data_IF_231695139898
#
_entry.id   IF_231695139898
#
_cell.length_a   1.000
_cell.length_b   1.000
_cell.length_c   1.000
_cell.angle_alpha   90.00
_cell.angle_beta   90.00
_cell.angle_gamma   90.00
#
_symmetry.space_group_name_H-M   'P 1'
#
loop_
_entity.id
_entity.type
_entity.pdbx_description
1 polymer ?
#
# COMPACT_ATOMS: atom_id res chain seq x y z
N UNK A 1 -3.57 3.65 11.36
CA UNK A 1 -3.61 3.09 12.26
C UNK A 1 -2.72 1.69 12.42
N UNK A 2 -3.56 0.60 11.30
CA UNK A 2 -2.02 -0.20 11.09
C UNK A 2 -0.63 0.05 11.50
N UNK A 3 -0.44 1.03 10.17
CA UNK A 3 1.30 1.21 9.95
C UNK A 3 1.98 1.72 11.75
N UNK A 4 0.74 2.47 12.20
CA UNK A 4 1.19 3.21 13.57
C UNK A 4 1.44 2.05 14.47
N UNK A 5 0.28 0.58 14.75
CA UNK A 5 0.71 -0.17 15.58
C UNK A 5 2.02 -1.17 15.17
N UNK A 6 1.89 -1.46 14.51
CA UNK A 6 3.52 -2.33 13.73
C UNK A 6 4.85 -1.51 13.63
N UNK A 7 4.85 -0.24 13.63
CA UNK A 7 5.70 0.84 13.81
C UNK A 7 6.23 0.80 15.43
N UNK A 8 5.03 0.76 16.19
CA UNK A 8 5.47 0.87 17.74
C UNK A 8 5.85 -0.13 18.43
N UNK A 9 5.25 -1.32 17.67
CA UNK A 9 6.55 -2.88 18.06
C UNK A 9 7.71 -3.15 17.36
N UNK A 10 8.22 -1.82 17.01
CA UNK A 10 9.60 -2.24 16.18
C UNK A 10 9.73 -2.87 15.00
N UNK A 11 8.54 -2.96 14.29
CA UNK A 11 8.55 -3.22 12.79
C UNK A 11 9.26 -2.02 11.79
N UNK A 12 9.73 -2.37 10.92
CA UNK A 12 10.03 -1.36 9.69
C UNK A 12 8.91 -1.95 8.60
N UNK A 13 8.01 -0.98 8.24
CA UNK A 13 6.76 -0.64 7.79
C UNK A 13 6.83 0.08 6.06
N UNK A 14 6.72 -0.90 5.25
CA UNK A 14 6.67 -0.58 3.93
C UNK A 14 5.21 0.38 3.76
N UNK A 15 4.75 1.91 3.63
CA UNK A 15 3.92 1.96 3.08
C UNK A 15 3.65 1.99 1.88
N UNK A 16 2.40 1.49 0.84
CA UNK A 16 2.20 1.49 -0.50
C UNK A 16 1.23 1.99 -1.34
N UNK A 17 1.37 2.85 -2.05
CA UNK A 17 0.05 3.70 -2.46
C UNK A 17 0.61 4.40 -3.91
N UNK A 18 -0.43 5.18 -4.77
CA UNK A 18 0.15 5.38 -6.21
C UNK A 18 0.02 6.85 -5.60
N UNK A 19 -0.09 8.09 -4.75
CA UNK A 19 0.40 9.36 -4.31
C UNK A 19 1.50 9.63 -3.46
N UNK A 20 2.74 9.72 -3.61
CA UNK A 20 4.15 9.42 -2.68
C UNK A 20 3.70 10.53 -2.30
N UNK A 21 2.99 11.96 -2.25
CA UNK A 21 3.34 12.70 -1.38
C UNK A 21 2.54 12.23 0.35
N UNK A 22 0.97 11.69 -0.16
CA UNK A 22 0.38 11.12 0.96
C UNK A 22 0.73 10.06 1.66
N UNK A 23 1.71 9.42 1.25
CA UNK A 23 2.62 8.18 1.65
C UNK A 23 3.76 9.01 2.63
N UNK A 24 4.28 10.13 1.98
CA UNK A 24 5.24 10.51 2.62
C UNK A 24 4.89 11.36 4.18
N UNK A 25 3.62 12.09 3.73
CA UNK A 25 3.35 12.86 4.87
C UNK A 25 2.54 11.62 6.25
N UNK A 26 2.20 10.76 5.76
CA UNK A 26 1.60 9.26 6.52
C UNK A 26 2.76 9.07 7.07
N UNK A 27 4.29 8.94 6.56
CA UNK A 27 4.68 8.20 7.11
C UNK A 27 5.98 9.49 8.40
N UNK A 28 5.75 10.27 7.84
CA UNK A 28 6.15 11.64 8.70
C UNK A 28 5.41 12.06 10.14
N UNK A 29 3.99 11.47 9.71
CA UNK A 29 3.13 11.54 11.16
C UNK A 29 3.44 10.50 11.50
N UNK A 30 3.92 9.27 12.01
CA UNK A 30 4.48 8.14 12.72
C UNK A 30 6.25 8.41 13.75
N UNK A 31 5.55 9.54 14.59
CA UNK A 31 6.97 9.92 14.94
C UNK A 31 7.70 8.78 16.86
N UNK A 32 8.41 9.03 17.40
CA UNK A 32 8.40 8.60 18.67
C UNK A 32 8.51 6.90 18.81
N UNK A 33 8.35 6.01 17.72
CA UNK A 33 8.33 4.94 17.49
C UNK A 33 9.65 4.03 17.20
N UNK A 34 9.95 2.86 17.88
CA UNK A 34 11.02 1.73 17.83
C UNK A 34 11.45 1.18 16.18
N UNK A 35 10.04 1.19 15.57
CA UNK A 35 10.11 1.19 14.19
C UNK A 35 10.51 2.41 12.86
N UNK A 36 10.20 1.38 11.88
CA UNK A 36 10.58 3.00 11.10
C UNK A 36 8.89 2.54 9.95
N UNK A 37 8.94 3.72 9.39
CA UNK A 37 7.77 3.63 8.12
C UNK A 37 8.78 4.30 6.75
N UNK A 38 8.45 3.65 6.14
CA UNK A 38 9.06 3.53 4.35
C UNK A 38 7.89 4.08 3.42
N UNK A 39 7.95 4.87 2.82
CA UNK A 39 6.87 5.00 1.58
C UNK A 39 7.29 4.21 0.26
N UNK A 40 6.61 3.75 -0.26
CA UNK A 40 6.88 2.97 -1.57
C UNK A 40 5.88 3.25 -2.74
N UNK A 41 6.25 4.37 -3.68
CA UNK A 41 5.00 4.43 -4.65
C UNK A 41 4.48 3.33 -5.17
N UNK A 42 3.74 2.70 -4.96
CA UNK A 42 3.19 1.56 -5.97
C UNK A 42 1.63 1.38 -6.19
N UNK A 43 1.35 1.17 -7.81
CA UNK A 43 0.10 0.88 -7.69
C UNK A 43 -0.59 -0.80 -8.01
N UNK A 44 -0.98 -1.15 -7.14
CA UNK A 44 -1.57 -2.28 -6.75
C UNK A 44 -2.52 -3.07 -7.84
N UNK A 45 -2.84 -2.54 -8.79
CA UNK A 45 -3.70 -3.09 -9.77
C UNK A 45 -2.50 -3.36 -10.68
N UNK A 46 -1.33 -2.86 -10.84
CA UNK A 46 -0.23 -2.83 -11.88
C UNK A 46 0.72 -3.89 -11.48
N UNK A 47 1.10 -5.18 -12.28
CA UNK A 47 1.67 -6.17 -11.91
C UNK A 47 2.95 -5.57 -11.76
N UNK A 48 3.68 -5.22 -12.73
CA UNK A 48 4.88 -4.40 -13.11
C UNK A 48 5.43 -3.76 -11.76
N UNK A 49 4.72 -2.91 -11.53
CA UNK A 49 4.87 -1.65 -10.58
C UNK A 49 4.59 -2.81 -9.30
N UNK A 50 3.73 -3.34 -8.86
CA UNK A 50 4.20 -4.36 -7.47
C UNK A 50 5.68 -5.51 -7.40
N UNK A 51 5.43 -6.21 -8.45
CA UNK A 51 7.33 -6.72 -8.81
C UNK A 51 8.56 -5.45 -8.42
N UNK A 52 8.39 -4.40 -9.26
CA UNK A 52 9.72 -3.42 -8.72
C UNK A 52 9.20 -2.99 -7.08
N UNK A 53 7.86 -2.97 -6.42
CA UNK A 53 7.92 -2.95 -5.13
C UNK A 53 8.15 -3.81 -4.05
N UNK A 54 8.64 -4.88 -4.71
CA UNK A 54 8.91 -6.22 -3.87
C UNK A 54 10.50 -6.06 -4.22
N UNK A 55 10.52 -6.12 -5.09
CA UNK A 55 12.11 -6.23 -5.37
C UNK A 55 12.91 -5.43 -4.61
N UNK A 56 12.13 -4.14 -4.49
CA UNK A 56 12.96 -3.06 -3.83
C UNK A 56 13.41 -3.26 -2.66
N UNK A 57 12.17 -4.13 -1.65
CA UNK A 57 12.11 -4.71 -0.69
C UNK A 57 12.88 -5.86 -0.27
N UNK A 58 13.61 -6.73 -1.13
CA UNK A 58 14.32 -7.64 -1.33
C UNK A 58 15.34 -7.03 -1.27
N UNK A 59 15.92 -5.92 -2.00
CA UNK A 59 16.86 -5.73 -2.65
C UNK A 59 17.31 -4.55 -1.07
N UNK A 60 16.49 -4.65 -0.52
CA UNK A 60 17.05 -3.53 1.20
C UNK A 60 16.98 -4.58 2.31
N UNK A 61 16.23 -5.30 2.72
CA UNK A 61 15.83 -6.50 3.82
C UNK A 61 15.96 -7.66 2.80
N UNK A 62 16.16 -8.09 1.94
CA UNK A 62 16.35 -9.60 1.67
C UNK A 62 14.74 -10.27 1.92
N UNK A 63 13.72 -9.92 2.59
CA UNK A 63 12.38 -10.89 2.95
C UNK A 63 11.15 -9.25 3.22
N UNK A 64 10.30 -9.95 3.05
CA UNK A 64 9.16 -9.73 3.89
C UNK A 64 8.27 -10.39 4.32
N UNK A 65 8.05 -10.33 5.75
CA UNK A 65 7.83 -10.96 7.17
C UNK A 65 6.36 -11.00 6.85
N UNK A 66 5.55 -9.61 6.52
CA UNK A 66 4.10 -9.36 6.81
C UNK A 66 3.72 -8.52 5.92
N UNK A 67 2.85 -9.30 4.93
CA UNK A 67 1.70 -8.91 4.13
C UNK A 67 0.30 -7.91 4.43
N UNK A 68 -0.38 -6.82 4.31
CA UNK A 68 -1.22 -6.54 4.80
C UNK A 68 -2.10 -5.99 3.49
N UNK A 69 -2.54 -7.03 2.73
CA UNK A 69 -3.68 -6.33 1.71
C UNK A 69 -4.85 -4.73 2.17
N UNK A 70 -4.39 -3.94 2.48
CA UNK A 70 -5.18 -2.50 2.62
C UNK A 70 -5.68 -2.07 2.02
N UNK A 71 -5.38 -1.92 0.46
CA UNK A 71 -5.75 -1.29 -0.62
C UNK A 71 -7.64 -1.73 -0.90
N UNK A 72 -8.34 -0.37 -0.94
CA UNK A 72 -9.87 -1.19 -1.45
C UNK A 72 -10.59 0.47 -1.90
N UNK A 73 -11.15 0.53 -2.46
CA UNK A 73 -12.19 1.08 -3.01
C UNK A 73 -13.72 0.82 -2.40
N UNK A 74 -14.33 2.03 -1.90
CA UNK A 74 -15.87 1.59 -1.47
C UNK A 74 -16.63 1.66 -3.07
N UNK A 75 -17.51 0.85 -2.96
CA UNK A 75 -18.76 0.40 -4.18
C UNK A 75 -20.04 0.97 -3.93
N UNK A 76 -20.62 1.50 -4.94
CA UNK A 76 -21.90 1.68 -4.82
C UNK A 76 -22.70 0.74 -4.58
N UNK A 77 -23.37 -0.09 -3.50
CA UNK A 77 -24.67 -0.96 -3.52
C UNK A 77 -25.79 -0.73 -4.11
N UNK A 78 -26.02 0.26 -4.76
CA UNK A 78 -27.14 0.40 -5.32
C UNK A 78 -27.04 0.51 -6.67
N UNK A 79 -25.80 0.39 -7.77
CA UNK A 79 -25.40 0.66 -8.65
C UNK A 79 -25.14 -0.63 -8.82
N UNK A 80 -25.71 -1.77 -9.56
CA UNK A 80 -25.15 -3.02 -10.16
C UNK A 80 -23.90 -2.77 -11.18
N UNK A 81 -23.75 -1.99 -12.20
CA UNK A 81 -22.58 -1.87 -12.87
C UNK A 81 -21.71 -0.69 -11.94
N UNK A 82 -21.82 0.05 -10.80
CA UNK A 82 -20.62 0.57 -10.31
C UNK A 82 -19.07 -0.14 -10.35
N UNK A 83 -19.07 -1.21 -10.30
CA UNK A 83 -17.45 -2.09 -10.11
C UNK A 83 -17.04 -2.26 -11.76
N UNK A 84 -17.91 -2.35 -12.29
CA UNK A 84 -17.80 -2.85 -13.48
C UNK A 84 -17.14 -1.46 -14.60
N UNK A 85 -17.79 -0.02 -14.38
CA UNK A 85 -17.50 0.83 -14.86
C UNK A 85 -16.40 1.54 -14.23
N UNK A 86 -16.08 1.61 -12.66
CA UNK A 86 -14.49 1.71 -11.88
C UNK A 86 -13.69 0.84 -12.69
N UNK A 87 -13.90 -0.20 -12.61
CA UNK A 87 -12.90 -1.10 -13.15
C UNK A 87 -12.50 -1.12 -15.00
N UNK A 88 -12.93 -0.45 -15.31
CA UNK A 88 -12.97 0.22 -16.74
C UNK A 88 -12.32 1.57 -16.66
N UNK A 89 -12.45 2.34 -15.68
CA UNK A 89 -12.21 3.93 -15.66
C UNK A 89 -10.84 3.34 -15.50
N UNK A 90 -10.58 2.98 -14.54
CA UNK A 90 -9.05 2.69 -13.23
C UNK A 90 -8.23 1.57 -14.08
N UNK A 91 -8.42 0.83 -14.83
CA UNK A 91 -7.34 0.23 -15.02
C UNK A 91 -7.63 -1.48 -14.86
N UNK A 92 -7.75 -2.63 -15.07
CA UNK A 92 -8.31 -3.86 -14.97
C UNK A 92 -7.83 -4.32 -13.49
N UNK A 93 -8.84 -5.01 -12.50
CA UNK A 93 -8.60 -4.88 -11.43
C UNK A 93 -8.35 -6.80 -11.71
N UNK A 94 -6.88 -7.50 -12.11
CA UNK A 94 -6.95 -9.42 -12.11
C UNK A 94 -7.37 -9.42 -10.37
N UNK A 95 -8.27 -10.07 -9.88
CA UNK A 95 -7.99 -11.14 -8.44
C UNK A 95 -7.28 -12.05 -8.69
#
# INVERSE_FOLDING_TARGET
MIVKAFAANGAKVYITGRWLDVLEKAAASVTGVPGSVVPIQMDVTDEESVKAGAKRIEGVDGKLDILVNSAGIAGSLRDPDFFREEIHRRGSFSA
#
